data_IF_709107298314
#
_entry.id   IF_709107298314
#
_cell.length_a   1.000
_cell.length_b   1.000
_cell.length_c   1.000
_cell.angle_alpha   90.00
_cell.angle_beta   90.00
_cell.angle_gamma   90.00
#
_symmetry.space_group_name_H-M   'P 1'
#
loop_
_entity.id
_entity.type
_entity.pdbx_description
1 polymer ?
#
# COMPACT_ATOMS: atom_id res chain seq x y z
N UNK A 1 -27.21 9.61 22.16
CA UNK A 1 -26.93 9.10 21.00
C UNK A 1 -26.19 7.99 20.87
N UNK A 2 -26.06 6.53 20.22
CA UNK A 2 -24.84 5.79 20.24
C UNK A 2 -24.28 6.47 19.16
N UNK A 3 -23.00 6.06 19.61
CA UNK A 3 -21.54 6.48 18.73
C UNK A 3 -21.54 5.13 16.98
N UNK A 4 -22.21 5.74 15.92
CA UNK A 4 -21.96 4.70 14.72
C UNK A 4 -20.40 3.99 14.46
N UNK A 5 -20.34 3.13 14.34
CA UNK A 5 -19.21 2.06 14.13
C UNK A 5 -18.97 1.74 12.84
N UNK A 6 -17.80 1.88 12.27
CA UNK A 6 -17.87 1.50 11.02
C UNK A 6 -16.44 0.61 10.59
N UNK A 7 -15.88 -0.17 11.99
CA UNK A 7 -15.22 -0.89 11.82
C UNK A 7 -15.54 -1.93 12.83
N UNK A 8 -15.21 -3.39 12.52
CA UNK A 8 -15.48 -4.56 13.83
C UNK A 8 -14.08 -4.49 14.55
N UNK A 9 -13.63 -4.64 15.78
CA UNK A 9 -12.21 -4.97 16.72
C UNK A 9 -11.75 -5.74 15.69
N UNK A 10 -12.99 -7.01 15.37
CA UNK A 10 -12.10 -8.34 14.75
C UNK A 10 -11.44 -7.99 13.45
N UNK A 11 -12.09 -7.06 12.37
CA UNK A 11 -11.56 -6.46 11.38
C UNK A 11 -10.27 -5.44 11.59
N UNK A 12 -10.44 -4.64 12.42
CA UNK A 12 -9.14 -4.19 12.80
C UNK A 12 -8.52 -4.82 13.52
N UNK A 13 -8.02 -5.83 13.76
CA UNK A 13 -7.25 -7.12 14.09
C UNK A 13 -6.59 -7.24 12.86
N UNK A 14 -7.56 -7.63 12.32
CA UNK A 14 -6.84 -8.49 10.40
C UNK A 14 -6.21 -7.07 9.87
N UNK A 15 -6.59 -5.44 9.58
CA UNK A 15 -6.09 -4.75 9.27
C UNK A 15 -4.57 -4.93 9.82
N UNK A 16 -4.73 -4.75 11.34
CA UNK A 16 -2.78 -4.56 11.53
C UNK A 16 -2.49 -5.44 11.60
N UNK A 17 -2.59 -6.75 11.05
CA UNK A 17 -1.72 -7.91 10.47
C UNK A 17 -1.74 -7.71 8.82
N UNK A 18 -2.51 -6.93 8.30
CA UNK A 18 -2.04 -6.44 6.72
C UNK A 18 -0.94 -5.39 6.99
N UNK A 19 -1.33 -4.21 7.82
CA UNK A 19 -0.12 -3.13 7.84
C UNK A 19 1.24 -3.43 8.59
N UNK A 20 1.07 -4.80 8.99
CA UNK A 20 2.70 -5.73 9.99
C UNK A 20 3.16 -6.17 8.71
N UNK A 21 2.49 -6.52 7.81
CA UNK A 21 2.97 -7.08 6.43
C UNK A 21 3.56 -6.69 5.53
N UNK A 22 3.32 -5.11 5.47
CA UNK A 22 4.01 -4.15 4.37
C UNK A 22 4.73 -3.11 4.87
N UNK A 23 4.97 -3.41 6.36
CA UNK A 23 6.22 -2.68 7.25
C UNK A 23 7.65 -2.41 6.27
N UNK A 24 7.93 -2.98 4.92
CA UNK A 24 8.91 -2.47 4.51
C UNK A 24 8.26 -0.98 3.91
N UNK A 25 7.24 -0.96 3.41
CA UNK A 25 6.52 0.40 2.36
C UNK A 25 7.07 1.59 3.36
N UNK A 26 7.23 1.43 4.69
CA UNK A 26 7.59 3.03 5.76
C UNK A 26 9.14 2.76 5.85
N UNK A 27 9.97 2.04 5.11
CA UNK A 27 11.64 2.32 5.69
C UNK A 27 11.96 2.36 4.49
N UNK A 28 11.19 2.97 3.28
CA UNK A 28 11.42 3.57 2.08
C UNK A 28 11.05 5.01 2.08
N UNK A 29 12.85 5.56 2.44
CA UNK A 29 12.55 6.87 2.50
C UNK A 29 12.16 7.87 1.62
N UNK A 30 11.98 7.62 0.19
CA UNK A 30 11.18 8.30 -0.75
C UNK A 30 9.97 8.32 -0.65
N UNK A 31 9.39 7.72 0.09
CA UNK A 31 7.94 7.83 0.69
C UNK A 31 7.55 8.34 1.86
N UNK A 32 6.43 9.70 2.07
CA UNK A 32 6.06 9.42 2.93
C UNK A 32 4.85 8.76 3.49
N UNK A 33 4.46 7.82 3.85
CA UNK A 33 3.22 6.74 3.60
C UNK A 33 3.34 6.93 5.23
N UNK A 34 2.28 7.49 5.91
CA UNK A 34 1.43 7.02 7.28
C UNK A 34 0.04 6.80 7.35
N UNK A 35 0.25 5.45 7.68
CA UNK A 35 -1.00 4.70 8.16
C UNK A 35 -1.45 4.97 9.56
N UNK A 36 -2.62 5.53 10.41
CA UNK A 36 -3.35 6.13 11.53
C UNK A 36 -4.75 5.29 11.67
N UNK A 37 -4.42 4.77 12.79
CA UNK A 37 -5.58 3.73 13.22
C UNK A 37 -6.60 4.85 13.73
N UNK A 38 -7.61 4.91 13.30
CA UNK A 38 -8.62 6.22 13.74
C UNK A 38 -9.83 5.58 14.53
N UNK A 39 -9.49 4.30 15.08
CA UNK A 39 -10.61 4.02 16.00
C UNK A 39 -11.71 3.16 15.24
N UNK A 40 -13.16 3.40 16.01
CA UNK A 40 -14.55 3.65 15.05
C UNK A 40 -14.58 3.71 13.70
N UNK A 41 -13.40 4.28 13.02
CA UNK A 41 -13.66 4.51 12.06
C UNK A 41 -12.82 3.74 11.20
N UNK A 42 -11.99 3.20 11.57
CA UNK A 42 -11.08 2.07 10.53
C UNK A 42 -9.63 2.84 10.98
N UNK A 43 -9.03 3.17 9.63
CA UNK A 43 -7.62 3.29 8.93
C UNK A 43 -7.77 4.36 8.20
N UNK A 44 -6.73 5.39 8.36
CA UNK A 44 -6.52 6.49 7.37
C UNK A 44 -5.28 6.45 7.12
N UNK A 45 -4.87 5.94 5.37
CA UNK A 45 -3.30 5.94 4.89
C UNK A 45 -3.27 7.80 4.80
N UNK A 46 -2.27 8.02 4.54
CA UNK A 46 -2.04 9.80 4.54
C UNK A 46 -0.47 9.66 3.48
N UNK A 47 -0.69 10.35 2.53
CA UNK A 47 0.77 10.48 1.39
C UNK A 47 0.73 11.71 1.11
N UNK A 48 2.28 12.11 0.06
CA UNK A 48 2.65 13.24 -0.24
C UNK A 48 2.66 14.23 0.75
N UNK A 49 3.41 14.28 1.63
CA UNK A 49 3.36 15.23 2.64
C UNK A 49 4.55 16.76 2.20
N UNK A 50 4.09 17.35 2.20
CA UNK A 50 4.85 18.70 2.09
C UNK A 50 4.44 19.39 3.30
N UNK A 51 5.86 20.27 3.84
CA UNK A 51 5.86 20.86 4.85
C UNK A 51 4.33 22.49 4.59
N UNK A 52 4.27 23.23 3.37
CA UNK A 52 4.08 24.14 3.46
C UNK A 52 2.34 23.54 3.19
N UNK A 53 1.36 22.29 3.05
CA UNK A 53 0.16 21.65 2.38
C UNK A 53 -0.10 20.58 3.47
N UNK A 54 0.81 20.12 4.63
CA UNK A 54 0.53 18.80 5.13
C UNK A 54 0.56 17.55 4.02
N UNK A 55 -0.13 16.09 4.23
CA UNK A 55 -0.75 15.48 3.29
C UNK A 55 -1.40 15.75 2.21
N UNK A 56 -1.09 15.63 0.80
CA UNK A 56 -2.21 15.68 -0.47
C UNK A 56 -3.15 14.75 -0.65
N UNK A 57 -2.54 13.88 -0.14
CA UNK A 57 -3.61 12.36 -0.58
C UNK A 57 -3.93 11.40 0.90
N UNK A 58 -5.45 10.93 0.79
CA UNK A 58 -5.76 10.32 1.74
C UNK A 58 -6.40 9.01 1.49
N UNK A 59 -6.73 8.01 1.97
CA UNK A 59 -7.36 7.16 2.01
C UNK A 59 -7.66 6.55 2.75
N UNK A 60 -9.44 5.79 3.02
CA UNK A 60 -9.80 5.45 4.49
C UNK A 60 -10.09 3.83 3.68
N UNK A 61 -9.87 3.13 4.89
CA UNK A 61 -10.41 1.66 4.84
C UNK A 61 -10.64 0.70 6.34
N UNK A 62 -12.18 0.31 6.00
CA UNK A 62 -12.71 -0.18 6.81
C UNK A 62 -12.82 -1.67 6.88
N UNK A 63 -12.31 -2.41 6.06
CA UNK A 63 -11.72 -3.70 6.12
C UNK A 63 -10.42 -4.09 5.38
N UNK A 64 -10.01 -5.28 5.78
CA UNK A 64 -8.61 -5.59 5.60
C UNK A 64 -8.55 -6.06 4.24
N UNK A 65 -9.32 -6.24 3.21
CA UNK A 65 -9.14 -6.86 1.86
C UNK A 65 -8.79 -4.89 1.16
N UNK A 66 -9.60 -4.04 1.77
CA UNK A 66 -9.51 -3.16 0.93
C UNK A 66 -8.73 -2.21 1.23
N UNK A 67 -7.71 -2.66 2.67
CA UNK A 67 -6.36 -1.88 2.95
C UNK A 67 -4.96 -3.09 2.28
N UNK A 68 -6.09 -4.49 2.52
CA UNK A 68 -4.52 -5.13 1.50
C UNK A 68 -4.05 -4.69 0.32
N UNK A 69 -5.12 -4.36 -0.87
CA UNK A 69 -5.47 -3.70 -2.58
C UNK A 69 -4.49 -2.74 -2.20
N UNK A 70 -5.03 -1.64 -1.39
CA UNK A 70 -4.41 -0.23 -1.50
C UNK A 70 -3.07 -0.43 -1.28
N UNK A 71 -2.63 -1.16 -0.05
CA UNK A 71 -1.13 -1.13 0.25
C UNK A 71 -0.04 -1.95 -0.67
N UNK A 72 -1.25 -2.82 -1.48
CA UNK A 72 -0.27 -3.93 -2.44
C UNK A 72 -0.11 -3.13 -3.50
N UNK A 73 -0.98 -2.06 -4.09
CA UNK A 73 -0.82 -1.44 -4.96
C UNK A 73 0.07 -0.22 -5.30
N UNK A 74 0.38 0.71 -3.92
CA UNK A 74 1.75 1.34 -3.00
C UNK A 74 2.84 0.52 -3.31
N UNK A 75 3.12 -0.29 -3.07
CA UNK A 75 4.32 -1.73 -2.94
C UNK A 75 4.07 -1.42 -4.04
N UNK A 76 3.76 -2.28 -5.04
CA UNK A 76 4.14 -2.65 -6.48
C UNK A 76 4.69 -1.50 -7.22
N UNK A 77 3.57 -0.24 -7.58
CA UNK A 77 4.07 1.28 -7.74
C UNK A 77 5.37 1.20 -7.52
N UNK A 78 5.81 1.74 -6.50
CA UNK A 78 7.04 1.94 -5.55
C UNK A 78 8.24 1.18 -6.20
N UNK A 79 8.22 -0.61 -6.42
CA UNK A 79 8.78 -1.24 -6.42
C UNK A 79 9.30 -1.31 -7.98
N UNK A 80 8.19 -0.72 -9.19
CA UNK A 80 8.19 -0.75 -10.51
C UNK A 80 9.27 0.36 -10.62
N UNK A 81 9.08 1.56 -9.62
CA UNK A 81 9.12 2.72 -10.28
C UNK A 81 11.29 2.71 -9.87
N UNK A 82 11.28 2.09 -8.79
CA UNK A 82 12.60 1.84 -8.48
C UNK A 82 13.63 1.48 -9.50
N UNK A 83 13.05 -0.21 -9.70
CA UNK A 83 13.29 -0.94 -10.76
C UNK A 83 13.72 -0.43 -12.23
N UNK A 84 12.73 0.36 -12.88
CA UNK A 84 12.80 1.21 -13.95
C UNK A 84 13.67 2.42 -13.99
N UNK A 85 13.89 3.54 -12.88
CA UNK A 85 15.11 4.06 -12.11
C UNK A 85 16.81 3.79 -12.51
N UNK A 86 16.22 2.18 -11.52
CA UNK A 86 17.74 1.61 -11.54
C UNK A 86 18.27 0.69 -12.91
N UNK A 87 17.16 0.37 -14.09
CA UNK A 87 17.53 0.17 -15.69
C UNK A 87 17.38 1.29 -16.68
N UNK A 88 17.58 2.81 -15.70
CA UNK A 88 17.14 3.69 -16.69
C UNK A 88 16.36 4.10 -17.93
N UNK A 89 15.01 3.75 -17.06
CA UNK A 89 13.91 3.74 -18.32
C UNK A 89 13.09 5.53 -17.93
N UNK A 90 13.92 6.28 -17.88
CA UNK A 90 13.66 7.75 -17.58
C UNK A 90 12.28 8.62 -18.52
N UNK A 91 12.64 7.46 -20.35
CA UNK A 91 11.63 8.07 -21.47
C UNK A 91 10.53 7.81 -21.16
N UNK A 92 10.11 6.48 -20.63
CA UNK A 92 8.80 5.51 -20.41
C UNK A 92 7.96 6.21 -19.56
N UNK A 93 6.86 6.58 -19.89
CA UNK A 93 5.48 7.08 -19.11
C UNK A 93 5.18 5.99 -18.32
N UNK A 94 5.09 6.62 -16.80
CA UNK A 94 4.24 5.91 -15.70
C UNK A 94 4.19 4.52 -15.51
N UNK A 95 2.40 4.86 -16.61
CA UNK A 95 1.56 3.89 -16.58
C UNK A 95 2.03 2.74 -17.50
N UNK A 96 3.25 3.01 -18.15
CA UNK A 96 4.07 2.07 -19.14
C UNK A 96 5.14 1.10 -18.24
N UNK A 97 5.69 1.91 -17.31
CA UNK A 97 6.81 1.20 -16.56
C UNK A 97 6.72 -0.15 -16.58
N UNK A 98 5.56 -0.81 -15.73
CA UNK A 98 5.89 -2.20 -15.34
C UNK A 98 5.13 -2.89 -16.65
N UNK A 99 4.74 -2.53 -17.93
CA UNK A 99 5.20 -3.27 -19.47
C UNK A 99 6.39 -3.37 -19.88
N UNK A 100 7.58 -2.33 -19.61
CA UNK A 100 8.33 -2.54 -19.83
C UNK A 100 9.59 -3.18 -19.41
N UNK A 101 8.96 -3.54 -18.16
CA UNK A 101 10.28 -4.22 -17.07
C UNK A 101 10.48 -5.60 -17.95
N UNK A 102 11.47 -6.27 -17.40
CA UNK A 102 11.37 -8.05 -17.94
C UNK A 102 10.71 -8.61 -17.94
N UNK A 103 10.20 -9.77 -18.50
CA UNK A 103 8.80 -10.56 -17.88
C UNK A 103 9.20 -11.43 -16.72
N UNK A 104 10.85 -11.71 -16.39
CA UNK A 104 10.60 -12.44 -14.86
C UNK A 104 10.54 -11.13 -14.01
N UNK A 105 10.78 -9.87 -13.85
CA UNK A 105 10.57 -9.10 -12.98
C UNK A 105 9.50 -8.29 -12.67
N UNK A 106 8.15 -8.75 -14.19
CA UNK A 106 6.67 -8.61 -14.12
C UNK A 106 6.31 -9.57 -13.08
N UNK A 107 6.53 -11.24 -13.19
CA UNK A 107 6.58 -12.17 -12.87
C UNK A 107 6.80 -12.50 -11.53
N UNK A 108 8.46 -11.91 -11.19
CA UNK A 108 8.37 -11.67 -9.48
C UNK A 108 7.74 -10.99 -8.55
N UNK A 109 7.51 -9.79 -8.82
CA UNK A 109 6.55 -8.43 -8.89
C UNK A 109 5.03 -9.13 -8.55
N UNK A 110 4.54 -9.68 -9.91
CA UNK A 110 3.15 -10.18 -9.13
C UNK A 110 3.09 -11.38 -8.63
N UNK A 111 3.92 -12.27 -8.55
CA UNK A 111 3.80 -13.05 -7.61
C UNK A 111 4.28 -13.17 -6.24
N UNK A 112 4.76 -11.91 -5.39
CA UNK A 112 4.68 -10.97 -4.28
C UNK A 112 3.02 -11.27 -3.58
N UNK A 113 2.28 -10.92 -4.27
CA UNK A 113 0.61 -10.70 -3.78
C UNK A 113 0.43 -11.69 -3.12
N UNK A 114 0.43 -13.00 -3.54
CA UNK A 114 0.49 -14.32 -3.10
C UNK A 114 0.87 -14.76 -1.49
N UNK A 115 1.70 -14.30 -1.65
CA UNK A 115 2.63 -14.28 -0.28
C UNK A 115 2.47 -13.40 0.47
N UNK A 116 2.49 -11.91 0.46
CA UNK A 116 1.76 -10.99 1.22
C UNK A 116 0.04 -11.31 2.06
N UNK A 117 -0.88 -11.66 1.00
CA UNK A 117 -1.61 -12.10 0.96
C UNK A 117 -2.06 -13.64 2.27
N UNK A 118 -1.06 -14.01 1.73
CA UNK A 118 -0.70 -15.80 2.77
C UNK A 118 -0.17 -15.32 3.89
N UNK A 119 0.50 -14.44 4.07
CA UNK A 119 1.02 -13.48 5.73
C UNK A 119 0.32 -12.61 6.25
N UNK A 120 -0.65 -11.89 5.45
CA UNK A 120 -1.89 -11.34 6.23
C UNK A 120 -3.27 -12.14 6.62
N UNK A 121 -2.79 -13.16 6.33
CA UNK A 121 -4.18 -13.85 6.25
C UNK A 121 -5.27 -13.55 5.25
N UNK A 122 -5.14 -13.20 4.29
CA UNK A 122 -6.68 -12.53 3.12
C UNK A 122 -6.24 -13.18 2.36
N UNK A 123 -7.85 -14.18 1.87
CA UNK A 123 -7.88 -14.80 0.90
C UNK A 123 -8.45 -13.98 -0.74
N UNK A 124 -7.42 -14.23 -1.49
CA UNK A 124 -7.46 -13.44 -3.08
C UNK A 124 -8.53 -14.00 -3.76
#
# INVERSE_FOLDING_TARGET
MEKTVYITEEEREKCRKVIDVFEELYEIEDEDILLVDVGRYGFVKLQCYTASHGFEELDTYTDSNSLFEGLWEEWLSLNVFLLAREMQLADVLYDDLFNNLPKEKQSELTGRKDYFAKKAGITL
#
